data_IF_302975102063
#
_entry.id   IF_302975102063
#
_cell.length_a   1.000
_cell.length_b   1.000
_cell.length_c   1.000
_cell.angle_alpha   90.00
_cell.angle_beta   90.00
_cell.angle_gamma   90.00
#
_symmetry.space_group_name_H-M   'P 1'
#
loop_
_entity.id
_entity.type
_entity.pdbx_description
1 polymer ?
#
# COMPACT_ATOMS: atom_id res chain seq x y z
N UNK A 1 -44.78 -53.55 27.49
CA UNK A 1 -44.64 -52.44 26.55
C UNK A 1 -44.20 -51.51 26.38
N UNK A 2 -42.84 -51.40 25.67
CA UNK A 2 -41.59 -50.66 25.16
C UNK A 2 -42.34 -48.81 24.87
N UNK A 3 -41.83 -48.14 25.56
CA UNK A 3 -42.46 -46.78 25.12
C UNK A 3 -41.01 -46.21 24.33
N UNK A 4 -41.07 -46.08 22.78
CA UNK A 4 -40.47 -45.75 22.36
C UNK A 4 -39.84 -43.77 21.98
N UNK A 5 -39.07 -43.75 22.46
CA UNK A 5 -38.04 -42.82 22.52
C UNK A 5 -38.23 -41.90 21.12
N UNK A 6 -39.22 -41.23 20.66
CA UNK A 6 -38.52 -40.45 19.74
C UNK A 6 -38.25 -38.93 19.26
N UNK A 7 -37.71 -38.73 20.57
CA UNK A 7 -37.37 -37.24 21.05
C UNK A 7 -36.30 -36.59 20.55
N UNK A 8 -34.81 -38.08 20.19
CA UNK A 8 -33.74 -37.34 19.96
C UNK A 8 -33.12 -36.48 18.42
N UNK A 9 -33.74 -37.07 17.60
CA UNK A 9 -33.74 -37.31 16.13
C UNK A 9 -34.06 -35.40 15.51
N UNK A 10 -34.99 -34.80 15.85
CA UNK A 10 -35.78 -33.83 15.76
C UNK A 10 -34.83 -32.21 16.21
N UNK A 11 -34.25 -32.55 17.42
CA UNK A 11 -33.40 -31.73 18.55
C UNK A 11 -32.03 -31.07 17.08
N UNK A 12 -31.48 -32.35 16.91
CA UNK A 12 -30.16 -32.75 16.57
C UNK A 12 -30.08 -31.72 14.79
N UNK A 13 -31.61 -31.42 14.28
CA UNK A 13 -31.63 -31.16 12.81
C UNK A 13 -31.86 -29.99 12.72
N UNK A 14 -32.74 -29.35 13.88
CA UNK A 14 -32.35 -27.96 14.19
C UNK A 14 -31.47 -27.42 14.30
N UNK A 15 -30.55 -27.43 15.33
CA UNK A 15 -29.37 -27.48 15.76
C UNK A 15 -28.13 -26.85 14.67
N UNK A 16 -28.60 -28.24 13.50
CA UNK A 16 -27.71 -27.74 12.05
C UNK A 16 -27.94 -26.39 11.36
N UNK A 17 -29.15 -26.22 11.14
CA UNK A 17 -29.93 -25.51 10.84
C UNK A 17 -29.54 -23.76 11.19
N UNK A 18 -29.78 -23.65 12.55
CA UNK A 18 -29.46 -22.73 13.43
C UNK A 18 -28.20 -22.18 12.85
N UNK A 19 -26.72 -23.11 13.21
CA UNK A 19 -25.52 -22.70 12.91
C UNK A 19 -25.46 -22.29 11.55
N UNK A 20 -26.08 -23.11 10.25
CA UNK A 20 -26.23 -22.43 9.38
C UNK A 20 -26.07 -21.12 8.85
N UNK A 21 -27.23 -20.80 9.44
CA UNK A 21 -27.93 -19.73 9.46
C UNK A 21 -27.01 -18.42 9.68
N UNK A 22 -26.37 -19.00 11.10
CA UNK A 22 -24.78 -17.82 11.87
C UNK A 22 -24.07 -17.75 11.28
N UNK A 23 -23.90 -19.13 10.57
CA UNK A 23 -22.33 -18.83 9.87
C UNK A 23 -22.47 -18.09 8.09
N UNK A 24 -23.97 -18.20 7.44
CA UNK A 24 -24.05 -17.51 6.24
C UNK A 24 -24.43 -15.75 6.14
N UNK A 25 -24.63 -15.61 8.22
CA UNK A 25 -24.56 -13.58 8.22
C UNK A 25 -23.21 -13.69 8.52
N UNK A 26 -22.77 -14.62 9.46
CA UNK A 26 -21.35 -14.01 10.22
C UNK A 26 -20.02 -14.36 8.76
N UNK A 27 -20.17 -14.92 8.20
CA UNK A 27 -19.27 -15.16 7.06
C UNK A 27 -18.86 -13.77 6.13
N UNK A 28 -19.51 -13.22 5.34
CA UNK A 28 -19.76 -11.89 4.58
C UNK A 28 -18.41 -10.97 5.08
N UNK A 29 -19.46 -10.80 6.69
CA UNK A 29 -19.01 -9.99 7.44
C UNK A 29 -17.13 -10.23 8.01
N UNK A 30 -17.05 -11.40 8.36
CA UNK A 30 -15.68 -11.42 8.21
C UNK A 30 -14.94 -11.62 6.97
N UNK A 31 -15.54 -11.86 6.05
CA UNK A 31 -14.38 -11.82 4.75
C UNK A 31 -14.51 -10.32 4.36
N UNK A 32 -15.57 -9.57 4.37
CA UNK A 32 -15.37 -7.80 4.36
C UNK A 32 -14.44 -6.98 5.02
N UNK A 33 -14.20 -7.39 6.61
CA UNK A 33 -12.97 -7.10 7.15
C UNK A 33 -11.55 -7.83 6.62
N UNK A 34 -11.86 -8.93 6.32
CA UNK A 34 -10.38 -9.64 5.99
C UNK A 34 -9.95 -8.84 4.56
N UNK A 35 -11.00 -8.79 3.15
CA UNK A 35 -10.28 -8.03 2.57
C UNK A 35 -10.19 -6.67 2.67
N UNK A 36 -10.86 -5.89 3.87
CA UNK A 36 -9.98 -4.81 4.04
C UNK A 36 -8.24 -4.77 4.99
N UNK A 37 -8.61 -5.66 5.55
CA UNK A 37 -7.03 -6.13 6.42
C UNK A 37 -6.13 -5.88 5.21
N UNK A 38 -6.33 -6.81 4.03
CA UNK A 38 -5.32 -6.62 2.93
C UNK A 38 -5.20 -6.26 2.05
N UNK A 39 -6.29 -4.93 1.83
CA UNK A 39 -6.17 -3.46 1.18
C UNK A 39 -5.55 -2.83 2.07
N UNK A 40 -5.74 -2.65 3.65
CA UNK A 40 -4.94 -1.69 3.95
C UNK A 40 -3.27 -1.97 4.14
N UNK A 41 -3.45 -3.10 4.51
CA UNK A 41 -1.53 -4.18 4.13
C UNK A 41 -1.04 -3.46 3.04
N UNK A 42 -1.57 -3.98 2.23
CA UNK A 42 -1.01 -3.59 0.91
C UNK A 42 -0.38 -1.80 0.64
N UNK A 43 -1.86 -1.22 0.82
CA UNK A 43 -1.16 0.40 1.41
C UNK A 43 -0.22 1.00 1.76
N UNK A 44 -0.01 -0.18 3.33
CA UNK A 44 1.71 0.20 3.73
C UNK A 44 2.59 0.07 2.95
N UNK A 45 2.01 -1.19 2.51
CA UNK A 45 3.78 -1.80 1.63
C UNK A 45 4.17 -0.43 0.45
N UNK A 46 2.84 -0.38 -0.31
CA UNK A 46 3.12 0.97 -0.95
C UNK A 46 4.01 2.16 -0.72
N UNK A 47 3.10 2.24 0.58
CA UNK A 47 3.93 3.69 1.47
C UNK A 47 4.81 3.98 1.65
N UNK A 48 6.01 2.21 2.37
CA UNK A 48 6.62 2.37 2.90
C UNK A 48 7.95 2.16 2.04
N UNK A 49 7.61 1.67 0.86
CA UNK A 49 8.35 1.89 -0.71
C UNK A 49 8.87 3.20 -1.56
N UNK A 50 7.56 4.04 -0.97
CA UNK A 50 7.31 5.10 -1.83
C UNK A 50 8.54 6.07 -0.86
N UNK A 51 8.05 5.88 0.18
CA UNK A 51 9.24 6.92 1.52
C UNK A 51 10.55 6.49 0.72
N UNK A 52 10.72 5.26 1.01
CA UNK A 52 12.17 4.77 0.50
C UNK A 52 12.50 5.11 -0.49
N UNK A 53 11.75 5.60 -2.05
CA UNK A 53 11.88 5.60 -3.19
C UNK A 53 12.74 7.05 -3.26
N UNK A 54 11.64 7.81 -2.82
CA UNK A 54 11.87 8.99 -2.31
C UNK A 54 13.08 9.94 -1.63
N UNK A 55 13.21 8.87 -0.32
CA UNK A 55 14.65 9.44 0.22
C UNK A 55 16.08 8.43 -0.80
N UNK A 56 15.66 7.09 -0.94
CA UNK A 56 17.21 7.21 -1.69
C UNK A 56 17.38 8.10 -3.07
N UNK A 57 16.45 8.40 -3.62
CA UNK A 57 16.75 9.19 -5.02
C UNK A 57 16.92 10.61 -4.48
N UNK A 58 16.67 11.29 -3.55
CA UNK A 58 17.08 12.54 -2.97
C UNK A 58 18.95 12.07 -2.50
N UNK A 59 19.11 11.09 -1.72
CA UNK A 59 20.16 10.84 -1.68
C UNK A 59 21.33 10.46 -2.68
N UNK A 60 21.02 9.84 -3.45
CA UNK A 60 21.37 9.86 -5.42
C UNK A 60 21.85 11.32 -5.59
N UNK A 61 21.15 12.17 -5.59
CA UNK A 61 21.58 13.69 -6.04
C UNK A 61 22.58 14.33 -4.92
N UNK A 62 22.76 13.74 -3.35
CA UNK A 62 23.56 14.66 -2.65
C UNK A 62 25.63 14.39 -3.52
N UNK A 63 25.51 13.50 -4.07
CA UNK A 63 27.09 13.45 -4.86
C UNK A 63 27.07 14.90 -5.84
N UNK A 64 28.54 15.19 -6.26
CA UNK A 64 28.62 16.26 -6.76
C UNK A 64 28.49 15.59 -8.07
N UNK A 65 27.85 16.31 -9.38
CA UNK A 65 27.51 15.95 -10.15
C UNK A 65 26.06 15.32 -11.16
N UNK A 66 25.69 14.55 -9.83
CA UNK A 66 24.15 13.99 -10.18
C UNK A 66 23.41 14.83 -10.58
N UNK A 67 22.03 14.58 -10.81
CA UNK A 67 21.29 14.90 -11.90
C UNK A 67 19.72 14.63 -11.23
N UNK A 68 19.25 15.29 -11.89
CA UNK A 68 18.02 14.56 -11.07
C UNK A 68 16.87 13.75 -12.02
N UNK A 69 17.66 13.64 -13.54
CA UNK A 69 17.07 12.18 -14.03
C UNK A 69 17.75 11.25 -13.16
N UNK A 70 18.95 11.01 -12.66
CA UNK A 70 19.47 10.31 -12.20
C UNK A 70 19.02 9.52 -11.01
N UNK A 71 18.32 10.70 -9.81
CA UNK A 71 17.32 10.56 -9.08
C UNK A 71 15.98 9.89 -9.29
N UNK A 72 15.56 10.45 -10.44
CA UNK A 72 14.25 10.03 -11.14
C UNK A 72 14.43 8.09 -11.41
N UNK A 73 15.36 7.83 -12.03
CA UNK A 73 15.72 7.14 -12.44
C UNK A 73 15.62 5.69 -10.78
N UNK A 74 16.36 5.98 -9.85
CA UNK A 74 17.09 5.01 -8.66
C UNK A 74 15.30 5.70 -8.27
N UNK A 75 14.55 6.36 -7.72
CA UNK A 75 12.53 6.30 -7.53
C UNK A 75 12.18 5.34 -8.21
N UNK A 76 12.38 5.44 -9.56
CA UNK A 76 11.50 3.98 -10.42
C UNK A 76 12.20 3.14 -10.16
N UNK A 77 13.55 3.02 -10.19
CA UNK A 77 13.73 1.46 -9.96
C UNK A 77 13.79 0.74 -8.76
N UNK A 78 13.19 1.50 -7.34
CA UNK A 78 12.82 0.99 -6.06
C UNK A 78 11.28 0.47 -6.34
N UNK A 79 10.71 1.93 -6.80
CA UNK A 79 9.06 1.34 -7.33
C UNK A 79 8.68 0.49 -7.63
N UNK A 80 9.39 0.13 -8.81
CA UNK A 80 9.14 -1.30 -9.68
C UNK A 80 9.65 -2.48 -9.11
N UNK A 81 9.94 -2.72 -7.49
CA UNK A 81 10.18 -3.71 -6.96
C UNK A 81 8.52 -4.24 -6.46
N UNK A 82 7.72 -3.30 -6.52
CA UNK A 82 6.63 -3.46 -6.12
C UNK A 82 5.34 -3.79 -7.39
N UNK A 83 5.42 -3.17 -8.41
CA UNK A 83 5.24 -2.43 -10.01
C UNK A 83 4.45 -1.86 -9.48
N UNK A 84 5.01 -0.50 -9.11
CA UNK A 84 3.86 0.66 -9.44
C UNK A 84 3.62 1.39 -10.54
N UNK A 85 2.88 1.53 -10.38
CA UNK A 85 2.08 2.22 -11.78
C UNK A 85 0.99 3.22 -11.85
N UNK A 86 1.96 3.99 -12.74
CA UNK A 86 1.21 5.73 -13.01
C UNK A 86 1.90 6.52 -11.69
N UNK A 87 2.98 6.45 -11.11
CA UNK A 87 3.68 7.05 -10.00
C UNK A 87 3.87 8.12 -10.75
N UNK A 88 4.16 9.33 -10.10
CA UNK A 88 4.89 10.48 -10.58
C UNK A 88 5.81 11.36 -9.33
N UNK A 89 6.84 11.48 -10.56
CA UNK A 89 8.50 12.17 -9.49
C UNK A 89 8.51 13.31 -9.71
N UNK A 90 8.40 13.85 -8.64
CA UNK A 90 8.68 15.50 -8.64
C UNK A 90 9.93 15.47 -8.30
N UNK A 91 10.67 16.14 -8.41
CA UNK A 91 11.99 16.74 -8.21
C UNK A 91 12.72 18.23 -8.02
N UNK A 92 12.69 18.90 -6.66
CA UNK A 92 12.92 19.99 -6.62
C UNK A 92 14.01 20.76 -5.89
N UNK A 93 14.70 21.39 -6.44
CA UNK A 93 15.25 21.87 -7.85
C UNK A 93 15.04 21.15 -9.02
N UNK A 94 14.70 21.25 -10.07
CA UNK A 94 15.20 20.29 -11.09
C UNK A 94 16.14 20.50 -12.03
N UNK A 95 16.82 21.26 -11.81
CA UNK A 95 18.25 21.84 -12.22
C UNK A 95 18.92 21.31 -10.86
N UNK A 96 19.85 20.92 -11.02
CA UNK A 96 20.75 20.41 -9.79
C UNK A 96 21.85 21.47 -10.01
N UNK A 97 22.57 22.01 -9.28
CA UNK A 97 23.98 22.51 -9.57
C UNK A 97 24.62 22.28 -8.42
N UNK A 98 25.89 22.49 -8.56
CA UNK A 98 27.13 22.91 -7.25
C UNK A 98 26.53 23.54 -6.14
N UNK A 99 25.93 24.64 -6.40
CA UNK A 99 25.05 25.47 -5.50
C UNK A 99 23.67 25.67 -4.75
N UNK A 100 23.47 23.99 -5.09
CA UNK A 100 21.93 23.47 -4.91
C UNK A 100 22.27 23.07 -3.22
N UNK A 101 21.81 23.59 -2.31
CA UNK A 101 21.95 23.33 -0.68
C UNK A 101 20.66 22.52 -0.56
N UNK A 102 19.58 22.16 -1.27
CA UNK A 102 18.70 20.80 -0.81
C UNK A 102 18.04 20.76 -1.95
N UNK A 103 17.60 19.38 -2.14
CA UNK A 103 17.04 18.62 -2.45
C UNK A 103 15.68 17.69 -2.42
N UNK A 104 14.60 18.53 -2.81
CA UNK A 104 13.20 17.61 -2.54
C UNK A 104 12.74 16.77 -3.49
N UNK A 105 13.12 15.03 -3.34
CA UNK A 105 11.88 14.21 -4.50
C UNK A 105 10.45 13.80 -3.53
N UNK A 106 9.39 14.45 -4.48
CA UNK A 106 7.92 13.89 -4.30
C UNK A 106 7.82 13.22 -5.14
N UNK A 107 6.87 12.27 -4.68
CA UNK A 107 6.17 10.44 -5.59
C UNK A 107 5.08 10.63 -4.89
N UNK A 108 3.89 10.99 -5.79
CA UNK A 108 2.75 10.35 -5.65
C UNK A 108 2.48 9.20 -6.40
N UNK A 109 1.43 8.58 -5.88
CA UNK A 109 1.16 7.00 -6.58
C UNK A 109 -0.59 6.60 -6.22
N UNK A 110 -0.97 6.47 -7.62
CA UNK A 110 -2.44 6.40 -7.25
C UNK A 110 -2.88 5.17 -6.78
N UNK A 111 -3.85 4.92 -5.71
CA UNK A 111 -4.08 3.98 -5.57
C UNK A 111 -4.64 2.62 -6.60
N UNK A 112 -5.67 3.83 -7.05
CA UNK A 112 -6.65 3.19 -8.27
C UNK A 112 -5.88 1.70 -9.15
N UNK A 113 -4.80 2.68 -9.27
CA UNK A 113 -3.94 1.00 -10.19
C UNK A 113 -3.23 0.50 -9.76
N UNK A 114 -3.08 0.74 -8.40
CA UNK A 114 -2.05 0.06 -7.65
C UNK A 114 -2.60 -1.03 -6.09
N UNK A 115 -3.78 -1.09 -6.27
CA UNK A 115 -4.52 -2.29 -5.37
C UNK A 115 -3.94 -3.49 -5.73
N UNK A 116 -3.46 -4.46 -4.61
CA UNK A 116 -3.54 -5.87 -4.67
C UNK A 116 -5.06 -6.66 -4.88
N UNK A 117 -5.72 -6.12 -4.92
CA UNK A 117 -6.94 -6.52 -5.68
C UNK A 117 -7.81 -5.02 -6.09
N UNK A 118 -8.92 -5.04 -7.04
CA UNK A 118 -9.41 -4.05 -7.19
C UNK A 118 -9.96 -3.33 -5.46
N UNK A 119 -9.33 -2.22 -5.61
CA UNK A 119 -9.92 -1.50 -4.34
C UNK A 119 -10.91 -0.97 -4.03
N UNK A 120 -11.29 -1.68 -2.96
CA UNK A 120 -12.98 -1.14 -2.59
C UNK A 120 -12.64 0.72 -1.77
N UNK A 121 -12.20 -0.18 -0.72
CA UNK A 121 -11.81 1.59 0.46
C UNK A 121 -10.72 2.11 -0.18
N UNK A 122 -9.65 1.87 -0.57
CA UNK A 122 -8.36 3.01 -1.15
C UNK A 122 -8.30 3.30 -2.53
N UNK A 123 -9.24 2.87 -3.37
CA UNK A 123 -9.13 3.16 -4.79
C UNK A 123 -9.25 4.75 -5.07
N UNK A 124 -9.61 5.73 -4.17
CA UNK A 124 -9.88 6.97 -4.67
C UNK A 124 -8.88 7.62 -4.32
N UNK A 125 -7.33 7.13 -3.32
CA UNK A 125 -6.53 7.63 -2.61
C UNK A 125 -5.14 7.40 -3.18
N UNK A 126 -4.31 8.52 -3.51
CA UNK A 126 -3.07 9.02 -3.94
C UNK A 126 -2.16 9.03 -2.52
N UNK A 127 -1.72 8.34 -2.64
CA UNK A 127 -0.41 8.42 -1.99
C UNK A 127 0.72 9.07 -2.36
N UNK A 128 1.56 10.43 -0.78
CA UNK A 128 1.86 11.26 -1.42
C UNK A 128 2.97 10.82 -0.52
N UNK A 129 4.56 11.13 -1.02
CA UNK A 129 5.81 10.66 0.02
C UNK A 129 6.44 11.66 -0.56
N UNK A 130 7.48 11.99 0.97
CA UNK A 130 8.33 13.11 0.41
C UNK A 130 9.19 13.11 0.83
N UNK A 131 10.80 13.36 0.31
CA UNK A 131 11.91 13.19 1.33
C UNK A 131 12.67 14.59 0.83
N UNK A 132 13.24 15.00 1.69
CA UNK A 132 14.12 16.38 1.64
C UNK A 132 15.58 16.08 2.07
N UNK A 133 16.48 16.63 1.31
CA UNK A 133 17.65 16.00 1.87
C UNK A 133 18.46 17.55 1.63
N UNK A 134 19.55 17.97 2.50
CA UNK A 134 20.48 19.05 2.55
C UNK A 134 22.06 18.56 1.60
N UNK A 135 22.22 19.03 0.96
CA UNK A 135 23.59 19.22 0.90
C UNK A 135 24.76 19.81 1.33
N UNK A 136 25.82 19.24 2.10
CA UNK A 136 26.76 19.34 2.51
C UNK A 136 27.84 19.69 1.48
N UNK A 137 27.56 20.24 0.52
CA UNK A 137 28.95 20.76 -0.30
C UNK A 137 29.57 21.59 -0.12
N UNK A 138 30.50 21.41 0.65
CA UNK A 138 31.84 22.63 0.90
C UNK A 138 31.89 23.61 0.03
N UNK A 139 31.50 24.51 0.40
CA UNK A 139 32.07 26.23 -0.27
C UNK A 139 33.62 26.64 -0.69
#
# INVERSE_FOLDING_TARGET
MPVQTIASKRVAHSRRGAVAVEFAITAPIFFLFLLAAFEFGWLNVVRHTADNAAYEAARTVMVPGASAAEATAKATSVLNVIGARGAKINITPSNITNSTTEVTVAIDIPMSSNGLITPRFTGKTTLHSESTLKTERAN
#
